data_IF_604946356077
#
_entry.id   IF_604946356077
#
_cell.length_a   1.000
_cell.length_b   1.000
_cell.length_c   1.000
_cell.angle_alpha   90.00
_cell.angle_beta   90.00
_cell.angle_gamma   90.00
#
_symmetry.space_group_name_H-M   'P 1'
#
loop_
_entity.id
_entity.type
_entity.pdbx_description
1 polymer ?
#
# COMPACT_ATOMS: atom_id res chain seq x y z
N UNK A 1 38.88 -31.31 -43.37
CA UNK A 1 38.55 -31.42 -42.44
C UNK A 1 38.13 -30.07 -41.69
N UNK A 2 37.29 -29.07 -41.98
CA UNK A 2 37.32 -27.64 -41.42
C UNK A 2 35.83 -27.31 -41.12
N UNK A 3 35.33 -28.08 -40.49
CA UNK A 3 34.11 -27.56 -39.95
C UNK A 3 33.97 -27.29 -38.16
N UNK A 4 35.38 -28.04 -37.53
CA UNK A 4 35.16 -28.00 -35.88
C UNK A 4 35.52 -26.26 -35.49
N UNK A 5 35.49 -25.57 -36.22
CA UNK A 5 36.33 -23.84 -35.70
C UNK A 5 35.14 -22.88 -36.47
N UNK A 6 34.23 -23.25 -36.60
CA UNK A 6 33.28 -22.59 -36.71
C UNK A 6 32.23 -22.72 -35.61
N UNK A 7 31.79 -23.74 -35.23
CA UNK A 7 31.39 -23.64 -34.44
C UNK A 7 31.75 -23.40 -32.96
N UNK A 8 33.13 -23.57 -32.65
CA UNK A 8 33.37 -23.13 -31.27
C UNK A 8 32.88 -21.69 -31.50
N UNK A 9 33.72 -20.48 -32.64
CA UNK A 9 33.10 -19.12 -32.33
C UNK A 9 31.13 -18.74 -32.92
N UNK A 10 30.56 -19.58 -32.72
CA UNK A 10 29.17 -19.55 -32.46
C UNK A 10 28.99 -19.41 -30.90
N UNK A 11 29.39 -20.99 -30.57
CA UNK A 11 29.25 -21.15 -28.90
C UNK A 11 30.19 -20.24 -28.26
N UNK A 12 31.30 -19.30 -28.33
CA UNK A 12 31.30 -18.49 -27.32
C UNK A 12 30.69 -16.83 -27.52
N UNK A 13 30.13 -17.20 -28.99
CA UNK A 13 29.70 -15.74 -29.11
C UNK A 13 28.37 -15.78 -28.03
N UNK A 14 27.36 -17.07 -28.46
CA UNK A 14 25.80 -17.42 -27.48
C UNK A 14 26.32 -16.90 -25.53
N UNK A 15 27.37 -17.90 -25.60
CA UNK A 15 27.79 -17.51 -24.01
C UNK A 15 28.02 -16.09 -23.85
N UNK A 16 28.77 -14.93 -24.53
CA UNK A 16 29.13 -13.37 -24.12
C UNK A 16 27.94 -12.89 -24.23
N UNK A 17 26.48 -13.43 -25.22
CA UNK A 17 25.35 -12.83 -25.02
C UNK A 17 24.14 -12.91 -23.70
N UNK A 18 24.91 -14.31 -23.55
CA UNK A 18 24.07 -14.42 -21.77
C UNK A 18 24.31 -14.08 -21.20
N UNK A 19 25.48 -14.03 -20.80
CA UNK A 19 26.10 -13.08 -19.84
C UNK A 19 25.91 -11.37 -19.89
N UNK A 20 25.46 -10.73 -20.63
CA UNK A 20 25.35 -9.18 -20.83
C UNK A 20 23.31 -9.42 -20.60
N UNK A 21 22.75 -10.28 -20.67
CA UNK A 21 21.43 -10.40 -20.51
C UNK A 21 21.05 -10.50 -19.13
N UNK A 22 22.24 -11.29 -18.11
CA UNK A 22 21.88 -10.98 -16.61
C UNK A 22 22.23 -10.00 -15.86
N UNK A 23 23.10 -9.02 -16.36
CA UNK A 23 23.70 -7.56 -15.97
C UNK A 23 22.57 -6.40 -15.98
N UNK A 24 21.79 -6.91 -17.04
CA UNK A 24 20.36 -6.36 -17.47
C UNK A 24 19.33 -6.26 -16.88
N UNK A 25 19.31 -7.11 -15.77
CA UNK A 25 18.22 -6.93 -14.43
C UNK A 25 18.10 -5.47 -14.06
N UNK A 26 17.55 -4.46 -14.60
CA UNK A 26 16.81 -3.45 -13.53
C UNK A 26 17.00 -4.37 -12.53
N UNK A 27 17.96 -3.74 -11.26
CA UNK A 27 17.63 -4.20 -9.83
C UNK A 27 16.08 -3.49 -9.22
N UNK A 28 14.86 -4.83 -9.03
CA UNK A 28 13.57 -4.61 -9.02
C UNK A 28 13.75 -3.77 -7.16
N UNK A 29 14.07 -2.49 -8.13
CA UNK A 29 13.59 -1.02 -6.70
C UNK A 29 12.08 -1.42 -6.55
N UNK A 30 11.87 -1.96 -5.16
CA UNK A 30 10.76 -2.15 -4.54
C UNK A 30 10.91 -1.91 -3.51
N UNK A 31 11.37 0.19 -3.68
CA UNK A 31 11.23 0.82 -2.90
C UNK A 31 10.74 2.66 -3.49
N UNK A 32 9.49 2.47 -4.34
CA UNK A 32 8.93 3.47 -4.93
C UNK A 32 7.46 3.51 -4.76
N UNK A 33 6.65 2.85 -3.26
CA UNK A 33 5.99 3.01 -2.97
C UNK A 33 5.89 4.71 -2.83
N UNK A 34 4.74 6.08 -3.55
CA UNK A 34 4.32 7.36 -3.36
C UNK A 34 4.07 7.38 -2.12
N UNK A 35 5.14 8.26 -1.59
CA UNK A 35 5.13 8.09 0.44
C UNK A 35 3.94 9.62 -0.26
N UNK A 36 2.92 9.24 0.59
CA UNK A 36 1.33 9.81 0.19
C UNK A 36 0.84 10.86 1.82
N UNK A 37 1.38 11.89 1.63
CA UNK A 37 0.94 12.95 2.89
C UNK A 37 -0.14 13.06 3.15
N UNK A 38 -0.94 12.89 3.91
CA UNK A 38 -2.22 13.26 4.43
C UNK A 38 -2.29 13.73 5.94
N UNK A 39 -3.12 14.83 5.70
CA UNK A 39 -3.60 15.91 6.40
C UNK A 39 -4.75 15.37 6.99
N UNK A 40 -5.61 14.98 6.87
CA UNK A 40 -6.63 14.66 7.22
C UNK A 40 -7.29 13.43 6.99
N UNK A 41 -7.99 12.41 7.59
CA UNK A 41 -8.86 11.56 7.70
C UNK A 41 -9.65 11.75 7.45
N UNK A 42 -10.55 11.41 6.57
CA UNK A 42 -12.48 10.99 6.63
C UNK A 42 -12.92 10.12 6.71
N UNK A 43 -14.05 9.52 7.63
CA UNK A 43 -14.78 8.51 7.84
C UNK A 43 -15.87 8.36 6.54
N UNK A 44 -16.23 7.04 6.18
CA UNK A 44 -17.50 7.02 5.31
C UNK A 44 -18.52 5.93 5.54
N UNK A 45 -19.66 5.73 5.62
CA UNK A 45 -20.41 4.25 5.75
C UNK A 45 -20.32 3.93 7.36
N UNK A 46 -19.85 5.11 8.06
CA UNK A 46 -20.23 4.88 9.66
C UNK A 46 -21.80 5.74 9.67
N UNK A 47 -22.75 4.72 10.30
CA UNK A 47 -24.04 4.81 10.90
C UNK A 47 -23.85 5.28 12.85
N UNK A 48 -22.78 4.25 12.95
CA UNK A 48 -22.97 3.97 14.87
C UNK A 48 -22.51 4.64 15.49
N UNK A 49 -21.36 5.28 15.12
CA UNK A 49 -20.48 6.58 15.63
C UNK A 49 -20.52 7.70 14.30
N UNK A 50 -20.63 8.93 15.54
CA UNK A 50 -20.61 10.04 14.69
C UNK A 50 -19.33 10.22 14.33
N UNK A 51 -19.15 10.77 12.45
CA UNK A 51 -18.43 10.82 11.82
C UNK A 51 -17.28 12.63 12.30
N UNK A 52 -17.80 13.33 13.21
CA UNK A 52 -17.25 14.00 13.79
C UNK A 52 -16.52 13.83 15.28
N UNK A 53 -16.85 12.89 16.08
CA UNK A 53 -16.42 12.13 16.94
C UNK A 53 -15.07 11.08 16.59
N UNK A 54 -15.43 9.98 15.26
CA UNK A 54 -14.39 9.65 14.50
C UNK A 54 -13.12 10.43 14.13
N UNK A 55 -13.67 11.78 12.94
CA UNK A 55 -12.39 12.55 12.91
C UNK A 55 -11.61 13.20 13.60
N UNK A 56 -12.59 13.60 15.29
CA UNK A 56 -11.55 14.17 15.99
C UNK A 56 -10.62 12.88 16.91
N UNK A 57 -10.60 11.94 16.58
CA UNK A 57 -10.48 10.86 17.42
C UNK A 57 -9.12 10.68 16.78
N UNK A 58 -8.77 10.76 14.94
CA UNK A 58 -7.82 10.68 14.37
C UNK A 58 -7.17 11.93 13.77
N UNK A 59 -6.97 12.82 14.50
CA UNK A 59 -6.59 14.19 14.17
C UNK A 59 -4.96 14.03 14.17
N UNK A 60 -4.51 14.08 12.71
CA UNK A 60 -3.30 14.07 12.75
C UNK A 60 -2.41 15.34 12.65
N UNK A 61 -2.80 16.30 13.13
CA UNK A 61 -2.53 17.60 13.52
C UNK A 61 -1.38 18.10 12.18
N UNK A 62 -0.70 18.14 12.28
CA UNK A 62 0.03 18.52 11.31
C UNK A 62 0.44 17.68 9.92
N UNK A 63 -0.39 16.53 9.59
CA UNK A 63 -0.42 15.25 9.15
C UNK A 63 0.53 14.32 9.14
N UNK A 64 0.84 13.15 8.02
CA UNK A 64 1.15 12.07 8.31
C UNK A 64 1.80 11.68 7.07
N UNK A 65 3.11 10.99 7.04
CA UNK A 65 3.85 10.55 6.02
C UNK A 65 2.54 8.89 6.00
N UNK A 66 1.55 8.73 5.07
CA UNK A 66 0.98 7.44 5.08
C UNK A 66 1.99 5.90 4.16
N UNK A 67 2.51 5.66 5.46
CA UNK A 67 3.14 3.90 4.23
C UNK A 67 1.87 3.05 4.72
N UNK A 68 2.44 1.81 4.27
CA UNK A 68 1.37 0.89 4.67
C UNK A 68 0.64 0.69 6.00
N UNK A 69 2.13 0.32 7.12
CA UNK A 69 2.13 0.39 8.26
C UNK A 69 1.38 1.48 9.38
N UNK A 70 1.58 2.41 8.67
CA UNK A 70 1.28 3.65 9.33
C UNK A 70 -0.55 3.60 8.77
N UNK A 71 -0.98 3.05 7.65
CA UNK A 71 -2.42 2.87 7.11
C UNK A 71 -2.95 1.57 7.90
N UNK A 72 -2.24 0.61 8.33
CA UNK A 72 -2.76 -0.52 9.23
C UNK A 72 -2.96 0.01 10.81
N UNK A 73 -2.27 0.49 10.64
CA UNK A 73 -2.18 1.30 12.54
C UNK A 73 -3.80 1.82 13.26
N UNK A 74 -3.49 2.76 11.43
CA UNK A 74 -4.99 3.64 11.39
C UNK A 74 -6.44 2.80 11.48
N UNK A 75 -6.33 2.03 10.67
CA UNK A 75 -7.24 0.67 10.53
C UNK A 75 -7.67 0.29 11.53
N UNK A 76 -6.57 -0.35 12.33
CA UNK A 76 -6.77 -0.92 13.78
C UNK A 76 -7.26 0.12 14.73
N UNK A 77 -6.88 1.27 14.72
CA UNK A 77 -7.54 2.43 15.91
C UNK A 77 -8.97 2.61 15.46
N UNK A 78 -9.22 2.95 14.05
CA UNK A 78 -10.59 2.70 14.04
C UNK A 78 -11.60 1.14 14.49
N UNK A 79 -10.92 0.19 14.34
CA UNK A 79 -11.68 -0.63 14.85
C UNK A 79 -11.75 -0.81 16.53
N UNK A 80 -10.78 -0.49 17.42
CA UNK A 80 -10.40 -0.49 18.58
C UNK A 80 -11.70 0.28 18.85
N UNK A 81 -11.59 1.58 18.18
CA UNK A 81 -12.52 2.21 19.02
C UNK A 81 -14.15 2.11 18.82
N UNK A 82 -14.35 1.08 17.12
CA UNK A 82 -15.83 0.67 17.39
C UNK A 82 -15.91 -0.30 18.41
N UNK A 83 -15.04 -1.39 18.86
CA UNK A 83 -14.84 -2.16 19.75
C UNK A 83 -15.04 -1.51 21.14
N UNK A 84 -14.34 -0.34 21.42
CA UNK A 84 -14.70 0.31 22.89
C UNK A 84 -16.03 0.67 22.91
N UNK A 85 -16.99 0.92 22.19
CA UNK A 85 -18.56 1.39 22.17
C UNK A 85 -19.42 0.01 21.99
N UNK A 86 -18.92 -0.86 21.83
CA UNK A 86 -19.52 -2.72 21.90
C UNK A 86 -19.74 -2.70 20.44
N UNK A 87 -19.57 -2.47 19.44
CA UNK A 87 -19.54 -3.11 17.58
C UNK A 87 -18.17 -3.89 17.68
N UNK A 88 -17.98 -5.08 18.02
CA UNK A 88 -16.61 -5.36 17.60
C UNK A 88 -16.60 -6.23 16.26
N UNK A 89 -17.63 -6.07 15.36
CA UNK A 89 -18.26 -6.55 14.09
C UNK A 89 -17.59 -5.80 12.56
N UNK A 90 -17.17 -4.62 12.81
CA UNK A 90 -17.04 -3.87 12.00
C UNK A 90 -15.45 -4.26 10.68
N UNK A 91 -15.93 -3.70 9.68
CA UNK A 91 -15.00 -3.79 8.68
C UNK A 91 -14.02 -2.72 8.26
N UNK A 92 -13.23 -2.23 7.84
CA UNK A 92 -12.73 -0.58 7.91
C UNK A 92 -11.52 -1.17 6.75
N UNK A 93 -11.67 -0.39 5.81
CA UNK A 93 -10.61 -0.06 4.62
C UNK A 93 -10.45 1.06 4.15
N UNK A 94 -9.22 1.60 3.61
CA UNK A 94 -8.97 2.63 3.20
C UNK A 94 -9.31 2.73 1.32
N UNK A 95 -9.85 3.10 1.25
CA UNK A 95 -10.20 3.80 -0.90
C UNK A 95 -9.41 4.51 -1.01
N UNK A 96 -8.50 3.86 -1.57
CA UNK A 96 -6.98 4.23 -2.03
C UNK A 96 -6.57 5.61 -2.91
N UNK A 97 -7.30 6.57 -2.50
CA UNK A 97 -7.36 7.79 -3.29
C UNK A 97 -7.41 8.63 -2.14
N UNK A 98 -5.90 9.41 -1.89
CA UNK A 98 -5.95 10.86 -1.47
C UNK A 98 -6.37 12.07 -2.03
N UNK A 99 -7.19 12.98 -2.14
CA UNK A 99 -7.29 14.22 -2.41
C UNK A 99 -7.17 15.23 -1.33
N UNK A 100 -5.95 16.64 -2.29
CA UNK A 100 -5.76 17.17 -1.98
C UNK A 100 -5.33 17.06 -0.37
N UNK A 101 -4.59 16.22 0.15
CA UNK A 101 -4.07 15.58 1.32
C UNK A 101 -5.18 15.15 2.22
N UNK A 102 -6.32 14.77 1.92
CA UNK A 102 -7.64 14.38 2.71
C UNK A 102 -7.76 12.63 2.04
N UNK A 103 -7.28 11.45 2.95
CA UNK A 103 -8.07 10.47 3.03
C UNK A 103 -8.95 9.79 3.71
N UNK A 104 -9.66 9.01 2.53
CA UNK A 104 -10.94 8.91 3.04
C UNK A 104 -11.08 7.27 3.28
N UNK A 105 -11.43 6.63 4.17
CA UNK A 105 -11.66 5.40 4.85
C UNK A 105 -12.99 5.46 4.57
N UNK A 106 -13.40 3.86 4.70
CA UNK A 106 -15.04 3.35 4.20
C UNK A 106 -14.99 2.23 5.37
N UNK A 107 -16.03 2.62 6.55
CA UNK A 107 -16.30 1.63 7.01
C UNK A 107 -17.27 1.05 6.67
N UNK A 108 -17.35 -0.69 6.62
CA UNK A 108 -18.74 -1.28 6.78
C UNK A 108 -18.91 -2.08 7.73
N UNK A 109 -20.33 -1.49 8.28
CA UNK A 109 -20.91 -1.91 9.31
C UNK A 109 -22.21 -3.11 9.46
N UNK A 110 -22.32 -3.76 8.35
CA UNK A 110 -23.29 -4.43 8.05
C UNK A 110 -23.43 -5.49 9.15
N UNK A 111 -22.40 -6.14 9.73
CA UNK A 111 -22.25 -7.51 10.31
C UNK A 111 -22.56 -6.78 12.15
N UNK A 112 -23.02 -5.86 12.50
CA UNK A 112 -23.79 -5.13 13.47
C UNK A 112 -25.15 -5.16 13.30
N UNK A 113 -25.78 -5.87 12.38
CA UNK A 113 -26.98 -5.28 11.91
C UNK A 113 -27.53 -6.62 11.44
#
# INVERSE_FOLDING_TARGET
MMSGRIYIFKSVFIVLFLSAFLVFSPGLTFASSPKTFVKKIKIIGNTLIDSYDLERYLDLGNGVTMNPEVMDMVISEIRANYQYHGYPSIEAYSILKTKKGVMTIKVDEKNEY
#
